data_IF_292395135392
#
_entry.id   IF_292395135392
#
_cell.length_a   1.000
_cell.length_b   1.000
_cell.length_c   1.000
_cell.angle_alpha   90.00
_cell.angle_beta   90.00
_cell.angle_gamma   90.00
#
_symmetry.space_group_name_H-M   'P 1'
#
loop_
_entity.id
_entity.type
_entity.pdbx_description
1 polymer ?
#
# COMPACT_ATOMS: atom_id res chain seq x y z
N UNK A 1 -20.07 -14.73 2.06
CA UNK A 1 -19.10 -14.43 0.98
C UNK A 1 -19.13 -12.94 0.86
N UNK A 2 -18.35 -11.81 0.79
CA UNK A 2 -18.17 -10.61 -0.04
C UNK A 2 -16.84 -10.00 0.28
N UNK A 3 -15.94 -10.11 -0.67
CA UNK A 3 -14.92 -8.39 -0.58
C UNK A 3 -14.48 -8.62 -1.94
N UNK A 4 -15.07 -8.48 -3.12
CA UNK A 4 -14.69 -8.30 -4.74
C UNK A 4 -15.30 -6.99 -4.86
N UNK A 5 -16.03 -6.12 -4.34
CA UNK A 5 -16.50 -4.73 -4.56
C UNK A 5 -15.62 -3.43 -4.44
N UNK A 6 -14.38 -3.48 -4.10
CA UNK A 6 -13.45 -2.46 -4.12
C UNK A 6 -12.43 -1.97 -5.47
N UNK A 7 -12.49 -3.31 -6.07
CA UNK A 7 -11.55 -2.99 -7.37
C UNK A 7 -11.74 -2.03 -8.30
N UNK A 8 -13.51 -2.28 -8.72
CA UNK A 8 -13.55 -0.75 -9.30
C UNK A 8 -14.33 0.46 -9.41
N UNK A 9 -13.55 0.70 -8.09
CA UNK A 9 -14.18 2.65 -7.58
C UNK A 9 -12.54 3.41 -7.90
N UNK A 10 -11.67 2.57 -8.36
CA UNK A 10 -10.21 3.87 -8.27
C UNK A 10 -9.67 3.21 -9.21
N UNK A 11 -9.63 3.63 -10.00
CA UNK A 11 -8.74 3.33 -11.65
C UNK A 11 -7.47 2.87 -11.27
N UNK A 12 -6.75 1.63 -11.95
CA UNK A 12 -5.93 0.92 -11.96
C UNK A 12 -4.69 1.50 -10.57
N UNK A 13 -4.89 1.68 -9.28
CA UNK A 13 -4.28 1.71 -8.45
C UNK A 13 -2.80 0.72 -8.82
N UNK A 14 -3.27 -0.43 -9.53
CA UNK A 14 -1.93 -1.21 -9.75
C UNK A 14 -0.97 -0.48 -10.68
N UNK A 15 -1.02 0.65 -11.47
CA UNK A 15 -0.46 1.04 -12.46
C UNK A 15 0.41 2.36 -12.00
N UNK A 16 -0.04 2.49 -10.81
CA UNK A 16 0.78 3.10 -9.70
C UNK A 16 2.45 2.78 -9.07
N UNK A 17 3.33 4.09 -9.19
CA UNK A 17 4.68 3.75 -9.08
C UNK A 17 4.94 3.55 -7.28
N UNK A 18 4.09 3.82 -6.41
CA UNK A 18 3.92 3.44 -5.38
C UNK A 18 3.34 1.87 -5.15
N UNK A 19 2.19 1.90 -6.00
CA UNK A 19 1.80 0.38 -6.08
C UNK A 19 2.87 -0.40 -6.00
N UNK A 20 3.67 -0.53 -7.42
CA UNK A 20 4.65 -1.30 -7.60
C UNK A 20 6.00 -1.31 -6.10
N UNK A 21 6.25 -0.08 -5.84
CA UNK A 21 7.12 0.01 -4.64
C UNK A 21 6.89 -0.63 -3.67
N UNK A 22 5.41 -0.63 -3.38
CA UNK A 22 5.12 -1.76 -2.00
C UNK A 22 5.09 -2.94 -2.41
N UNK A 23 4.77 -3.26 -3.87
CA UNK A 23 4.63 -4.71 -4.05
C UNK A 23 6.22 -5.61 -4.37
N UNK A 24 6.93 -4.63 -4.41
CA UNK A 24 8.16 -5.31 -4.27
C UNK A 24 9.28 -5.21 -3.14
N UNK A 25 8.49 -4.12 -1.80
CA UNK A 25 9.31 -3.93 -1.08
C UNK A 25 8.44 -4.63 0.50
N UNK A 26 7.33 -4.90 0.30
CA UNK A 26 5.84 -5.45 1.35
C UNK A 26 5.47 -6.82 1.28
N UNK A 27 6.32 -7.99 0.89
CA UNK A 27 6.74 -9.45 0.69
C UNK A 27 5.47 -10.32 1.43
N UNK A 28 5.54 -9.75 2.68
CA UNK A 28 4.81 -10.38 3.52
C UNK A 28 3.28 -9.32 3.63
N UNK A 29 2.70 -8.79 2.92
CA UNK A 29 1.59 -7.68 2.41
C UNK A 29 0.48 -8.09 1.15
N UNK A 30 1.53 -9.54 0.46
CA UNK A 30 0.35 -10.00 -0.60
C UNK A 30 -0.11 -10.50 -0.24
N UNK A 31 -1.40 -10.67 -1.11
CA UNK A 31 -2.81 -11.29 -1.03
C UNK A 31 -2.35 -12.68 -0.90
N UNK A 32 -2.99 -13.60 -0.11
CA UNK A 32 -3.16 -15.19 0.52
C UNK A 32 -3.82 -15.58 -0.73
N UNK A 33 -5.07 -15.07 -1.33
CA UNK A 33 -5.40 -15.43 -2.89
C UNK A 33 -5.07 -15.31 -4.47
N UNK A 34 -4.07 -14.11 -3.96
CA UNK A 34 -3.06 -14.10 -5.32
C UNK A 34 -2.51 -12.95 -4.94
N UNK A 35 -0.89 -13.85 -4.66
CA UNK A 35 0.15 -13.20 -4.70
C UNK A 35 0.99 -12.48 -5.78
N UNK A 36 -0.10 -11.84 -6.77
CA UNK A 36 -0.15 -10.73 -7.58
C UNK A 36 -0.57 -9.37 -7.11
N UNK A 37 -1.33 -9.77 -5.87
CA UNK A 37 -1.54 -8.54 -5.47
C UNK A 37 -1.73 -7.93 -4.19
N UNK A 38 -1.24 -6.28 -4.25
CA UNK A 38 -1.31 -6.27 -2.56
C UNK A 38 -2.44 -6.40 -2.02
N UNK A 39 -2.39 -6.45 -0.42
CA UNK A 39 -3.90 -7.06 0.58
C UNK A 39 -3.43 -5.73 1.18
N UNK A 40 -4.02 -4.41 0.78
CA UNK A 40 -4.32 -3.06 0.91
C UNK A 40 -5.09 -3.75 2.68
N UNK A 41 -5.77 -4.02 3.07
CA UNK A 41 -6.67 -4.31 4.05
C UNK A 41 -5.70 -4.75 5.39
N UNK A 42 -4.66 -5.95 5.10
CA UNK A 42 -3.46 -6.23 5.64
C UNK A 42 -2.59 -4.84 5.92
N UNK A 43 -2.06 -4.06 5.14
CA UNK A 43 -1.03 -3.17 5.70
C UNK A 43 -2.27 -2.27 6.34
N UNK A 44 -3.46 -1.95 6.06
CA UNK A 44 -4.39 -0.87 6.93
C UNK A 44 -4.26 -1.54 8.13
N UNK A 45 -4.18 -2.67 8.13
CA UNK A 45 -4.36 -3.06 9.79
C UNK A 45 -3.67 -2.81 10.39
N UNK A 46 -2.22 -3.13 10.16
CA UNK A 46 -0.87 -3.36 10.72
C UNK A 46 -0.57 -1.65 10.83
N UNK A 47 -0.58 -0.78 10.23
CA UNK A 47 -0.71 0.73 10.61
C UNK A 47 -1.70 1.31 11.03
N UNK A 48 -3.00 0.69 11.56
CA UNK A 48 -4.01 0.94 12.35
C UNK A 48 -4.78 2.09 11.29
N UNK A 49 -5.19 2.14 9.82
CA UNK A 49 -6.04 2.97 9.10
C UNK A 49 -6.89 2.02 8.03
N UNK A 50 -7.92 2.26 7.32
CA UNK A 50 -8.84 1.92 6.64
C UNK A 50 -7.71 1.81 5.76
N UNK A 51 -8.51 0.21 5.08
CA UNK A 51 -7.97 0.10 3.52
C UNK A 51 -7.96 1.19 1.76
N UNK A 52 -9.13 1.64 2.19
CA UNK A 52 -9.80 2.74 1.78
C UNK A 52 -8.65 3.80 1.44
N UNK A 53 -7.84 4.06 2.36
CA UNK A 53 -7.29 5.04 2.65
C UNK A 53 -5.70 4.92 1.99
N UNK A 54 -5.25 3.65 2.49
CA UNK A 54 -4.56 2.72 1.62
C UNK A 54 -4.88 2.99 -0.30
N UNK A 55 -5.52 2.29 -0.58
CA UNK A 55 -5.78 2.54 -1.77
C UNK A 55 -6.22 3.93 -2.24
N UNK A 56 -6.31 5.25 -1.74
CA UNK A 56 -5.88 6.23 -1.90
C UNK A 56 -4.53 7.13 -2.48
N UNK A 57 -3.90 6.09 -1.62
CA UNK A 57 -2.73 6.53 -1.50
C UNK A 57 -2.04 5.91 -2.51
N UNK A 58 -2.35 4.89 -3.52
CA UNK A 58 -2.15 4.66 -4.70
C UNK A 58 -2.56 5.11 -6.16
N UNK A 59 -4.17 5.59 -6.26
CA UNK A 59 -4.47 6.73 -7.09
C UNK A 59 -4.08 7.44 -7.02
N UNK A 60 -3.58 8.41 -5.48
CA UNK A 60 -3.10 9.69 -5.88
C UNK A 60 -1.12 9.59 -5.88
N UNK A 61 -0.82 8.58 -5.92
CA UNK A 61 0.92 8.19 -5.87
C UNK A 61 1.51 8.96 -4.87
N UNK A 62 0.81 9.14 -3.52
CA UNK A 62 0.95 9.76 -2.10
C UNK A 62 1.02 9.10 -1.11
N UNK A 63 2.13 8.70 -0.64
CA UNK A 63 2.18 8.89 1.06
C UNK A 63 1.99 9.92 2.03
N UNK A 64 1.32 10.10 3.03
CA UNK A 64 1.59 11.16 4.44
C UNK A 64 2.86 10.72 4.73
N UNK A 65 3.49 11.40 4.98
CA UNK A 65 5.16 11.95 5.64
C UNK A 65 5.31 11.41 7.36
N UNK A 66 4.34 11.22 7.83
CA UNK A 66 3.68 10.82 9.21
C UNK A 66 3.97 9.62 9.26
N UNK A 67 3.28 8.57 8.34
CA UNK A 67 3.22 7.05 8.30
C UNK A 67 4.59 6.50 7.67
N UNK A 68 5.76 7.51 7.50
CA UNK A 68 6.54 6.30 6.66
C UNK A 68 7.60 5.67 7.65
N UNK A 69 7.33 6.16 8.96
CA UNK A 69 7.93 4.95 10.32
C UNK A 69 7.63 3.91 9.92
N UNK A 70 6.19 4.09 9.93
CA UNK A 70 5.38 2.50 10.25
C UNK A 70 5.37 2.05 9.18
N UNK A 71 5.96 2.25 7.84
CA UNK A 71 5.33 1.77 6.26
C UNK A 71 7.29 0.98 6.16
N UNK A 72 8.45 1.60 7.31
CA UNK A 72 9.60 0.95 7.11
C UNK A 72 9.10 -0.22 8.50
N UNK A 73 8.60 0.21 9.10
CA UNK A 73 8.65 -0.46 10.85
C UNK A 73 7.74 -1.77 10.35
N UNK A 74 6.99 -1.91 8.98
CA UNK A 74 6.25 -2.62 8.76
C UNK A 74 6.66 -4.28 8.87
N UNK A 75 6.32 -5.80 9.13
CA UNK A 75 6.79 -6.73 9.46
C UNK A 75 7.25 -7.51 7.98
N UNK A 76 8.42 -7.49 7.76
CA UNK A 76 9.09 -8.17 6.17
C UNK A 76 8.88 -7.10 5.20
N UNK A 77 9.12 -5.77 5.83
CA UNK A 77 9.33 -4.67 4.82
C UNK A 77 10.28 -4.30 4.46
N UNK A 78 11.10 -4.15 4.01
CA UNK A 78 12.10 -3.57 2.69
C UNK A 78 12.46 -2.53 2.47
N UNK A 79 11.11 -1.24 2.49
CA UNK A 79 11.31 -0.20 1.59
C UNK A 79 12.29 0.73 2.94
N UNK A 80 12.66 1.59 2.46
CA UNK A 80 13.67 3.25 3.26
C UNK A 80 12.77 4.25 2.80
N UNK A 81 13.28 4.85 3.76
CA UNK A 81 12.75 6.65 3.74
C UNK A 81 13.13 7.14 2.44
N UNK A 82 14.22 7.25 1.97
CA UNK A 82 14.80 7.25 0.23
C UNK A 82 14.04 7.02 -0.99
N UNK A 83 13.28 5.43 -0.76
CA UNK A 83 12.20 5.24 -1.62
C UNK A 83 10.77 5.85 -1.06
N UNK A 84 10.72 5.96 -0.12
CA UNK A 84 9.44 7.07 -0.26
C UNK A 84 9.16 8.02 -0.06
N UNK A 85 10.58 9.10 -0.54
CA UNK A 85 10.55 10.26 -0.22
C UNK A 85 10.16 11.00 -1.38
N UNK A 86 10.03 10.29 -3.08
CA UNK A 86 9.22 11.13 -4.55
C UNK A 86 7.86 10.84 -4.05
N UNK A 87 7.69 10.02 -3.26
CA UNK A 87 5.63 9.73 -2.70
C UNK A 87 5.28 10.56 -1.43
N UNK A 88 6.06 11.55 -0.97
CA UNK A 88 5.62 12.66 0.34
C UNK A 88 4.79 13.13 -0.34
N UNK A 89 3.51 13.16 0.51
CA UNK A 89 2.81 14.36 0.71
C UNK A 89 3.05 15.79 1.04
N UNK A 90 3.05 16.90 0.03
CA UNK A 90 3.94 18.49 0.66
C UNK A 90 2.82 18.85 1.20
#
# INVERSE_FOLDING_TARGET
MARDDNILMYGNARDSKLYKLFFSHLPNHHSEKNSQVLDCVKIGEDIGITNKAVYKWFVDDIVPGRRVKELIDLDGSTLTAEMLLPFLAR
#
